data_IF_094334161639
#
_entry.id   IF_094334161639
#
_cell.length_a   1.000
_cell.length_b   1.000
_cell.length_c   1.000
_cell.angle_alpha   90.00
_cell.angle_beta   90.00
_cell.angle_gamma   90.00
#
_symmetry.space_group_name_H-M   'P 1'
#
loop_
_entity.id
_entity.type
_entity.pdbx_description
1 polymer ?
#
# COMPACT_ATOMS: atom_id res chain seq x y z
N UNK A 1 6.86 9.61 -13.07
CA UNK A 1 7.62 8.13 -12.68
C UNK A 1 7.32 8.82 -11.40
N UNK A 2 7.03 8.39 -10.27
CA UNK A 2 6.89 9.73 -9.39
C UNK A 2 7.38 8.81 -8.15
N UNK A 3 9.01 9.03 -8.15
CA UNK A 3 10.08 8.04 -7.40
C UNK A 3 9.56 8.28 -5.93
N UNK A 4 9.37 9.17 -5.02
CA UNK A 4 9.09 9.40 -3.86
C UNK A 4 7.70 9.00 -3.83
N UNK A 5 6.44 8.82 -4.28
CA UNK A 5 5.31 8.38 -3.99
C UNK A 5 5.67 6.73 -3.95
N UNK A 6 6.82 6.04 -4.69
CA UNK A 6 7.05 4.44 -4.77
C UNK A 6 7.61 4.35 -3.19
N UNK A 7 8.41 5.15 -3.13
CA UNK A 7 9.55 4.99 -1.61
C UNK A 7 8.08 4.93 -0.61
N UNK A 8 7.53 6.28 -0.61
CA UNK A 8 6.82 6.37 0.35
C UNK A 8 5.20 4.74 0.54
N UNK A 9 4.89 4.58 -0.57
CA UNK A 9 4.02 3.19 -1.02
C UNK A 9 4.49 1.80 -0.47
N UNK A 10 6.32 2.08 -0.84
CA UNK A 10 6.86 0.59 -0.39
C UNK A 10 6.99 0.58 1.39
N UNK A 11 7.63 2.18 1.89
CA UNK A 11 7.46 2.17 3.22
C UNK A 11 6.15 1.95 4.22
N UNK A 12 4.72 2.63 3.38
CA UNK A 12 3.06 2.13 3.60
C UNK A 12 3.09 0.31 3.69
N UNK A 13 3.44 0.24 2.88
CA UNK A 13 3.36 -1.72 2.96
C UNK A 13 4.47 -2.39 4.03
N UNK A 14 5.28 -2.05 3.99
CA UNK A 14 5.86 -2.57 5.52
C UNK A 14 5.60 -2.33 6.68
N UNK A 15 4.77 -0.44 6.96
CA UNK A 15 4.62 -0.42 8.07
C UNK A 15 2.95 -0.98 7.97
N UNK A 16 2.34 -1.71 7.41
CA UNK A 16 1.17 -2.85 7.41
C UNK A 16 1.76 -4.08 8.04
N UNK A 17 2.85 -4.35 7.34
CA UNK A 17 2.92 -6.16 7.20
C UNK A 17 3.75 -6.56 8.60
N UNK A 18 5.11 -5.82 8.89
CA UNK A 18 6.10 -5.71 10.12
C UNK A 18 5.22 -5.72 11.45
N UNK A 19 4.24 -5.15 11.75
CA UNK A 19 3.63 -5.02 13.02
C UNK A 19 2.63 -6.13 13.47
N UNK A 20 2.29 -6.64 12.07
CA UNK A 20 1.83 -8.00 12.23
C UNK A 20 2.64 -9.15 12.27
N UNK A 21 3.62 -9.25 11.80
CA UNK A 21 5.14 -9.79 12.43
C UNK A 21 5.45 -10.07 14.14
N UNK A 22 5.35 -8.30 14.00
CA UNK A 22 6.06 -8.54 15.63
C UNK A 22 4.72 -9.21 16.46
N UNK A 23 3.59 -8.84 15.85
CA UNK A 23 2.21 -9.33 17.45
C UNK A 23 2.51 -10.63 16.90
N UNK A 24 2.50 -11.47 15.98
CA UNK A 24 2.79 -12.59 16.12
C UNK A 24 3.80 -13.79 16.58
N UNK A 25 5.27 -12.53 16.72
CA UNK A 25 6.19 -13.03 17.52
C UNK A 25 6.17 -12.78 19.42
N UNK A 26 4.71 -12.02 19.58
CA UNK A 26 4.47 -11.48 20.89
C UNK A 26 5.18 -10.31 21.07
N UNK A 27 5.70 -9.27 20.54
CA UNK A 27 6.61 -8.07 20.82
C UNK A 27 5.76 -6.99 20.37
N UNK A 28 4.43 -6.99 20.06
CA UNK A 28 3.56 -5.68 20.39
C UNK A 28 2.40 -5.92 20.64
N UNK A 29 1.42 -5.14 21.19
CA UNK A 29 0.16 -5.46 21.27
C UNK A 29 -0.52 -5.43 20.18
N UNK A 30 -1.93 -5.90 20.25
CA UNK A 30 -2.89 -5.79 19.44
C UNK A 30 -3.64 -4.73 19.07
N UNK A 31 -3.55 -3.68 20.03
CA UNK A 31 -4.39 -2.05 20.14
C UNK A 31 -3.31 -1.57 19.20
N UNK A 32 -1.72 -1.90 19.18
CA UNK A 32 -0.70 -0.82 18.75
C UNK A 32 -0.61 -1.57 17.13
N UNK A 33 -0.70 -2.69 17.02
CA UNK A 33 -0.79 -3.68 15.73
C UNK A 33 -1.95 -2.79 14.52
N UNK A 34 -3.20 -2.94 15.52
CA UNK A 34 -4.38 -2.63 14.52
C UNK A 34 -4.04 -0.76 13.93
N UNK A 35 -3.47 0.12 14.61
CA UNK A 35 -3.33 0.97 14.96
C UNK A 35 -2.25 1.68 13.40
N UNK A 36 -0.85 1.15 13.77
CA UNK A 36 -0.22 1.21 13.20
C UNK A 36 -0.31 0.87 11.29
N UNK A 37 -1.27 -0.72 11.39
CA UNK A 37 -1.06 -1.26 9.89
C UNK A 37 -2.25 -0.78 9.38
N UNK A 38 -3.49 0.15 10.10
CA UNK A 38 -4.36 0.52 9.50
C UNK A 38 -3.88 1.98 8.77
N UNK A 39 -3.32 2.31 9.48
CA UNK A 39 -2.02 4.21 8.98
C UNK A 39 -1.20 3.51 7.87
N UNK A 40 -0.23 2.58 8.32
CA UNK A 40 0.28 2.19 7.17
C UNK A 40 -0.49 1.43 5.80
N UNK A 41 -1.69 0.94 6.10
CA UNK A 41 -2.60 0.62 4.64
C UNK A 41 -3.27 1.99 3.91
N UNK A 42 -3.67 2.88 5.11
CA UNK A 42 -4.16 4.50 4.35
C UNK A 42 -2.76 4.97 3.49
N UNK A 43 -1.66 5.04 3.71
CA UNK A 43 -0.58 5.76 3.33
C UNK A 43 0.12 5.10 1.84
N UNK A 44 0.14 3.37 2.25
CA UNK A 44 -0.08 2.59 0.85
C UNK A 44 -1.03 2.72 -0.31
N UNK A 45 -2.03 2.93 0.07
CA UNK A 45 -3.41 2.97 -0.87
C UNK A 45 -3.41 4.21 -1.46
N UNK A 46 -3.17 5.33 -0.61
CA UNK A 46 -2.86 7.08 -1.38
C UNK A 46 -1.48 7.01 -2.30
N UNK A 47 -0.94 6.42 -1.83
CA UNK A 47 0.39 6.82 -2.83
C UNK A 47 0.59 5.59 -3.73
N UNK A 48 -0.11 4.34 -3.78
CA UNK A 48 0.36 3.46 -5.25
C UNK A 48 -0.43 4.10 -6.17
N UNK A 49 -1.42 4.54 -6.19
CA UNK A 49 -1.93 4.63 -7.35
C UNK A 49 -1.22 6.22 -8.48
N UNK A 50 -0.69 6.55 -7.48
CA UNK A 50 -0.12 7.42 -8.07
C UNK A 50 1.27 6.97 -9.23
N UNK A 51 1.63 6.37 -8.82
CA UNK A 51 3.04 5.93 -9.60
C UNK A 51 2.74 4.39 -10.18
N UNK A 52 1.59 3.58 -9.76
CA UNK A 52 1.52 2.34 -10.64
C UNK A 52 0.39 2.47 -11.83
N UNK A 53 -0.09 3.42 -11.72
CA UNK A 53 -1.24 4.01 -12.88
C UNK A 53 -0.35 2.86 -14.22
N UNK A 54 -1.30 2.08 -14.83
CA UNK A 54 -1.45 1.49 -15.79
C UNK A 54 -1.59 2.21 -17.09
N UNK A 55 -1.06 2.06 -18.36
CA UNK A 55 -1.30 2.79 -19.44
C UNK A 55 -2.52 2.18 -19.72
N UNK A 56 -3.42 2.26 -20.20
CA UNK A 56 -4.65 1.20 -20.84
C UNK A 56 -4.29 0.39 -22.20
N UNK A 57 -4.29 -0.42 -22.61
CA UNK A 57 -3.61 -0.53 -23.90
C UNK A 57 -4.95 0.21 -24.85
N UNK A 58 -4.58 0.19 -26.06
CA UNK A 58 -5.66 1.24 -27.16
C UNK A 58 -6.76 0.57 -27.40
N UNK A 59 -6.55 -0.84 -27.43
CA UNK A 59 -7.75 -2.14 -27.75
C UNK A 59 -8.85 -2.25 -26.71
N UNK A 60 -8.70 -1.23 -25.66
CA UNK A 60 -9.93 -1.73 -24.46
C UNK A 60 -11.05 0.07 -25.03
N UNK A 61 -10.39 0.27 -26.31
CA UNK A 61 -11.25 1.54 -26.34
C UNK A 61 -12.52 1.27 -28.06
N UNK A 62 -12.13 0.08 -28.18
CA UNK A 62 -13.14 0.04 -29.34
C UNK A 62 -14.30 -1.90 -29.11
N UNK A 63 -14.93 -1.79 -27.97
CA UNK A 63 -15.46 -2.84 -27.49
C UNK A 63 -17.09 -2.08 -27.31
N UNK A 64 -17.97 -1.32 -28.19
CA UNK A 64 -18.79 -0.98 -28.40
C UNK A 64 -19.90 -2.19 -27.50
N UNK A 65 -20.68 -1.97 -26.61
CA UNK A 65 -21.05 -3.59 -25.81
C UNK A 65 -22.84 -2.50 -26.32
#
# INVERSE_FOLDING_TARGET
MNTIAKVISLIGLVVTVVPCLLYYFGRMDHETVKTVALVGTILWFLSTPLWMGRRLPVDAKHVEI
#
